data_IF_432461848557
#
_entry.id   IF_432461848557
#
_cell.length_a   1.000
_cell.length_b   1.000
_cell.length_c   1.000
_cell.angle_alpha   90.00
_cell.angle_beta   90.00
_cell.angle_gamma   90.00
#
_symmetry.space_group_name_H-M   'P 1'
#
loop_
_entity.id
_entity.type
_entity.pdbx_description
1 polymer ?
#
# COMPACT_ATOMS: atom_id res chain seq x y z
N UNK A 1 -3.33 -19.38 27.43
CA UNK A 1 -3.54 -17.71 27.43
C UNK A 1 -4.81 -17.71 26.85
N UNK A 2 -5.46 -17.12 27.32
CA UNK A 2 -6.63 -16.21 26.87
C UNK A 2 -6.41 -15.92 25.16
N UNK A 3 -7.35 -16.23 24.58
CA UNK A 3 -7.65 -15.72 23.19
C UNK A 3 -7.01 -14.67 22.81
N UNK A 4 -8.02 -14.02 23.51
CA UNK A 4 -7.61 -11.98 23.50
C UNK A 4 -6.01 -11.41 23.85
N UNK A 5 -5.62 -12.16 24.77
CA UNK A 5 -3.96 -11.72 25.08
C UNK A 5 -3.38 -12.26 23.55
N UNK A 6 -3.69 -13.46 23.48
CA UNK A 6 -3.18 -13.83 22.51
C UNK A 6 -3.29 -12.86 21.20
N UNK A 7 -4.02 -12.49 20.65
CA UNK A 7 -4.85 -11.60 20.02
C UNK A 7 -4.28 -9.77 20.02
N UNK A 8 -4.00 -9.79 20.98
CA UNK A 8 -3.30 -8.10 21.46
C UNK A 8 -1.89 -8.38 21.26
N UNK A 9 -1.71 -9.34 21.68
CA UNK A 9 0.36 -9.37 22.19
C UNK A 9 0.61 -9.09 20.42
N UNK A 10 -0.31 -9.73 19.35
CA UNK A 10 0.06 -10.26 17.88
C UNK A 10 -0.23 -8.81 17.23
N UNK A 11 -1.66 -7.87 17.80
CA UNK A 11 -1.48 -6.84 16.99
C UNK A 11 0.08 -5.67 17.60
N UNK A 12 0.16 -5.69 18.78
CA UNK A 12 0.98 -4.88 19.40
C UNK A 12 2.68 -5.27 18.81
N UNK A 13 3.05 -6.50 18.53
CA UNK A 13 4.51 -7.04 17.80
C UNK A 13 4.02 -6.42 16.51
N UNK A 14 3.26 -6.89 15.51
CA UNK A 14 2.96 -5.80 14.54
C UNK A 14 3.28 -4.60 14.40
N UNK A 15 2.62 -3.85 15.05
CA UNK A 15 2.83 -2.48 15.20
C UNK A 15 4.12 -1.99 15.60
N UNK A 16 4.85 -2.69 16.69
CA UNK A 16 6.19 -2.87 17.07
C UNK A 16 7.22 -2.70 15.60
N UNK A 17 6.69 -3.86 14.93
CA UNK A 17 7.62 -4.11 13.69
C UNK A 17 7.39 -3.17 12.61
N UNK A 18 5.86 -2.79 12.52
CA UNK A 18 5.81 -1.40 11.81
C UNK A 18 6.23 -0.08 11.84
N UNK A 19 6.72 0.37 12.94
CA UNK A 19 6.85 1.18 13.24
C UNK A 19 8.56 1.67 13.35
N UNK A 20 9.20 0.00 13.80
CA UNK A 20 10.34 -0.40 13.83
C UNK A 20 11.41 0.13 12.46
N UNK A 21 10.69 -0.48 11.38
CA UNK A 21 11.30 -0.43 10.01
C UNK A 21 10.69 0.83 9.76
N UNK A 22 9.49 1.67 9.32
CA UNK A 22 9.52 2.90 9.56
C UNK A 22 10.91 3.97 9.82
N UNK A 23 11.02 3.90 11.23
CA UNK A 23 12.20 4.41 11.99
C UNK A 23 13.41 4.29 11.29
N UNK A 24 13.68 2.81 10.95
CA UNK A 24 14.64 2.50 10.27
C UNK A 24 15.05 2.51 8.90
N UNK A 25 14.13 2.92 8.01
CA UNK A 25 14.16 3.22 6.91
C UNK A 25 14.71 4.70 6.61
N UNK A 26 14.15 5.93 7.59
CA UNK A 26 14.88 7.07 8.09
C UNK A 26 16.29 7.60 8.13
N UNK A 27 16.60 6.48 8.44
CA UNK A 27 18.34 6.19 8.69
C UNK A 27 19.00 6.09 7.48
N UNK A 28 18.36 4.98 6.58
CA UNK A 28 18.82 4.62 5.03
C UNK A 28 18.44 5.79 3.97
N UNK A 29 17.82 6.62 3.83
CA UNK A 29 17.91 7.37 3.00
C UNK A 29 18.32 9.21 3.21
N UNK A 30 18.93 10.14 2.06
CA UNK A 30 19.07 10.94 2.26
C UNK A 30 18.46 11.83 2.92
N UNK A 31 18.71 13.09 3.52
CA UNK A 31 18.07 14.29 3.57
C UNK A 31 17.97 14.85 3.00
N UNK A 32 17.21 14.74 2.15
CA UNK A 32 16.86 15.76 0.59
C UNK A 32 15.49 15.01 -0.16
N UNK A 33 14.25 16.07 -0.49
CA UNK A 33 13.44 15.84 -1.37
C UNK A 33 13.20 14.06 -1.79
N UNK A 34 14.21 14.15 -2.33
CA UNK A 34 14.24 12.57 -3.49
C UNK A 34 14.35 11.56 -2.40
N UNK A 35 15.49 11.60 -1.28
CA UNK A 35 15.40 10.89 -0.02
C UNK A 35 13.99 10.80 0.54
N UNK A 36 13.17 11.50 0.77
CA UNK A 36 11.93 11.99 1.57
C UNK A 36 10.98 10.80 0.74
N UNK A 37 10.70 11.42 -0.70
CA UNK A 37 10.06 11.57 -1.59
C UNK A 37 9.88 10.13 -2.53
N UNK A 38 10.84 9.69 -3.15
CA UNK A 38 11.22 8.66 -3.87
C UNK A 38 12.35 7.49 -2.95
N UNK A 39 12.74 7.45 -1.47
CA UNK A 39 13.38 6.64 -0.95
C UNK A 39 14.95 6.72 -1.46
N UNK A 40 15.42 7.84 -2.11
CA UNK A 40 16.77 8.06 -3.46
C UNK A 40 16.70 6.91 -4.31
N UNK A 41 15.28 6.48 -4.63
CA UNK A 41 14.97 5.84 -6.00
C UNK A 41 15.67 4.27 -5.48
N UNK A 42 15.87 3.90 -4.28
CA UNK A 42 16.35 2.81 -3.90
C UNK A 42 15.41 1.37 -4.32
N UNK A 43 13.97 1.54 -4.25
CA UNK A 43 13.20 0.59 -3.94
C UNK A 43 13.41 -0.28 -5.58
N UNK A 44 13.89 -1.85 -5.46
CA UNK A 44 13.29 -2.51 -6.55
C UNK A 44 11.90 -2.96 -6.84
N UNK A 45 11.64 -3.30 -7.94
CA UNK A 45 10.86 -3.50 -8.55
C UNK A 45 9.57 -4.70 -7.40
N UNK A 46 10.20 -5.50 -6.65
CA UNK A 46 9.63 -6.27 -5.65
C UNK A 46 8.65 -5.55 -4.89
N UNK A 47 10.05 -4.73 -3.99
CA UNK A 47 9.50 -3.40 -3.22
C UNK A 47 8.43 -2.63 -3.29
N UNK A 48 8.42 -2.07 -4.80
CA UNK A 48 7.86 -1.08 -5.25
C UNK A 48 6.22 -1.92 -5.82
N UNK A 49 6.11 -3.29 -6.06
CA UNK A 49 5.08 -3.97 -6.47
C UNK A 49 4.14 -3.78 -5.30
N UNK A 50 4.82 -4.49 -4.02
CA UNK A 50 4.06 -4.40 -2.40
C UNK A 50 3.67 -3.07 -2.26
N UNK A 51 4.41 -1.86 -2.43
CA UNK A 51 3.90 -0.55 -1.48
C UNK A 51 2.92 -0.09 -2.54
N UNK A 52 3.17 0.11 -3.92
CA UNK A 52 2.05 -0.13 -4.74
C UNK A 52 0.44 -0.41 -4.29
N UNK A 53 0.72 -2.18 -4.52
CA UNK A 53 -0.22 -2.73 -3.46
C UNK A 53 -1.16 -2.04 -2.20
N UNK A 54 -0.19 -1.83 -1.17
CA UNK A 54 -0.55 -1.84 -0.13
C UNK A 54 -1.53 0.01 -0.15
N UNK A 55 -0.67 0.79 -0.94
CA UNK A 55 -1.51 2.00 -1.03
C UNK A 55 -2.69 1.85 -1.89
N UNK A 56 -3.37 0.86 -2.86
CA UNK A 56 -4.39 0.90 -3.23
C UNK A 56 -5.66 0.49 -2.19
N UNK A 57 -5.13 -0.73 -1.72
CA UNK A 57 -5.76 -1.67 -0.75
C UNK A 57 -5.86 -1.08 0.81
N UNK A 58 -7.11 -0.96 0.93
CA UNK A 58 -7.45 -0.07 2.80
C UNK A 58 -8.28 -0.63 3.11
N UNK A 59 -8.91 -0.51 4.04
CA UNK A 59 -9.90 -0.59 5.04
C UNK A 59 -11.40 -0.80 4.22
N UNK A 60 -11.56 -0.16 3.30
CA UNK A 60 -12.53 -0.29 1.97
C UNK A 60 -12.11 -1.43 1.35
N UNK A 61 -11.35 -2.27 1.10
CA UNK A 61 -10.98 -3.41 0.66
C UNK A 61 -11.14 -4.62 1.51
N UNK A 62 -10.99 -4.58 2.79
CA UNK A 62 -10.62 -5.51 3.83
C UNK A 62 -12.42 -6.09 4.17
N UNK A 63 -13.11 -4.84 4.59
CA UNK A 63 -14.36 -4.81 4.84
C UNK A 63 -15.64 -4.28 4.20
N UNK A 64 -15.04 -3.25 3.67
CA UNK A 64 -16.49 -2.47 2.74
C UNK A 64 -16.68 -3.42 1.40
N UNK A 65 -16.22 -3.85 0.67
CA UNK A 65 -16.31 -4.58 -0.30
C UNK A 65 -16.62 -6.24 -0.35
N UNK A 66 -16.03 -6.76 1.09
CA UNK A 66 -17.07 -7.80 1.92
C UNK A 66 -18.24 -7.66 2.05
N UNK A 67 -18.30 -6.59 3.07
CA UNK A 67 -19.74 -6.38 3.51
C UNK A 67 -20.68 -5.90 2.13
N UNK A 68 -20.03 -5.32 1.20
CA UNK A 68 -21.25 -4.79 -0.47
C UNK A 68 -21.54 -6.09 -1.11
N UNK A 69 -20.78 -7.21 -0.84
CA UNK A 69 -20.99 -8.40 -1.61
C UNK A 69 -21.62 -9.13 -0.60
N UNK A 70 -21.80 -9.39 0.61
CA UNK A 70 -22.49 -9.99 1.58
C UNK A 70 -24.02 -9.29 1.42
N UNK A 71 -24.10 -7.68 1.22
CA UNK A 71 -25.23 -7.22 1.24
C UNK A 71 -26.26 -7.44 -0.23
N UNK A 72 -25.25 -6.94 -1.43
CA UNK A 72 -25.93 -6.93 -2.67
C UNK A 72 -25.47 -8.30 -3.75
N UNK A 73 -24.60 -9.25 -3.33
CA UNK A 73 -24.38 -10.47 -3.94
C UNK A 73 -23.61 -9.83 -4.92
N UNK A 74 -23.78 -10.47 -6.32
CA UNK A 74 -22.79 -10.49 -7.70
C UNK A 74 -22.96 -8.83 -7.92
N UNK A 75 -23.64 -8.25 -7.49
CA UNK A 75 -23.90 -6.53 -8.18
C UNK A 75 -22.59 -6.02 -7.62
N UNK A 76 -21.61 -6.70 -6.72
CA UNK A 76 -20.45 -5.71 -6.21
C UNK A 76 -19.44 -5.79 -6.97
N UNK A 77 -19.37 -6.64 -7.83
CA UNK A 77 -18.13 -7.04 -8.64
C UNK A 77 -17.92 -5.61 -9.91
N UNK A 78 -18.68 -4.63 -9.46
CA UNK A 78 -18.70 -3.54 -10.45
C UNK A 78 -17.44 -3.05 -9.20
N UNK A 79 -16.42 -3.28 -8.53
CA UNK A 79 -15.85 -3.13 -7.51
C UNK A 79 -14.25 -3.33 -8.06
N UNK A 80 -14.62 -4.62 -9.03
CA UNK A 80 -13.25 -5.15 -9.39
C UNK A 80 -13.13 -4.69 -10.81
N UNK A 81 -14.45 -4.07 -11.36
CA UNK A 81 -14.01 -3.32 -12.63
C UNK A 81 -14.05 -1.93 -12.54
N UNK A 82 -14.19 -1.19 -11.93
CA UNK A 82 -13.77 0.33 -11.88
C UNK A 82 -12.52 0.24 -11.32
N UNK A 83 -11.77 -0.65 -10.48
CA UNK A 83 -10.52 -0.82 -9.83
C UNK A 83 -9.53 -0.78 -10.81
N UNK A 84 -9.75 -2.18 -11.85
CA UNK A 84 -8.98 -2.58 -13.42
C UNK A 84 -8.92 -1.27 -13.94
N UNK A 85 -9.99 -0.24 -14.29
CA UNK A 85 -10.49 1.15 -15.21
C UNK A 85 -9.28 2.25 -14.49
N UNK A 86 -9.64 1.83 -12.77
CA UNK A 86 -8.80 3.28 -12.19
C UNK A 86 -6.78 2.78 -12.50
N UNK A 87 -6.92 1.63 -12.65
CA UNK A 87 -5.25 1.47 -13.26
C UNK A 87 -4.75 2.26 -14.42
N UNK A 88 -5.66 1.87 -15.44
CA UNK A 88 -5.54 2.90 -16.60
C UNK A 88 -4.61 4.24 -17.06
N UNK A 89 -5.27 5.25 -16.11
CA UNK A 89 -4.01 6.55 -16.77
C UNK A 89 -2.97 6.24 -15.89
N UNK A 90 -2.51 5.32 -15.83
CA UNK A 90 -1.16 5.28 -15.04
C UNK A 90 0.06 4.82 -16.31
N UNK A 91 -0.90 3.68 -16.65
CA UNK A 91 -0.16 3.32 -18.35
C UNK A 91 0.31 4.66 -18.98
N UNK A 92 -0.56 5.99 -19.17
CA UNK A 92 0.13 6.62 -19.87
C UNK A 92 0.81 8.23 -19.17
N UNK A 93 0.38 8.39 -17.75
CA UNK A 93 0.99 9.24 -17.05
C UNK A 93 2.84 8.96 -16.10
N UNK A 94 2.15 7.62 -16.24
CA UNK A 94 3.41 6.92 -14.97
C UNK A 94 4.42 7.11 -16.16
N UNK A 95 5.31 6.38 -16.97
CA UNK A 95 6.12 6.61 -18.50
C UNK A 95 6.21 8.64 -18.18
N UNK A 96 5.39 9.51 -18.33
CA UNK A 96 5.92 10.85 -18.32
C UNK A 96 6.06 11.13 -17.15
N UNK A 97 5.47 10.96 -15.78
CA UNK A 97 6.28 11.57 -14.40
C UNK A 97 7.66 10.85 -14.30
N UNK A 98 7.75 9.32 -14.76
CA UNK A 98 8.95 9.05 -14.81
C UNK A 98 10.18 9.62 -15.37
N UNK A 99 10.03 10.27 -16.42
CA UNK A 99 10.81 11.08 -17.15
C UNK A 99 10.94 12.92 -16.62
N UNK A 100 10.11 13.01 -16.22
CA UNK A 100 10.01 14.61 -15.55
C UNK A 100 10.84 14.16 -13.95
N UNK A 101 10.78 13.30 -13.51
CA UNK A 101 11.63 12.54 -12.04
C UNK A 101 12.73 12.39 -12.30
N UNK A 102 13.24 11.98 -13.49
CA UNK A 102 14.87 11.60 -14.24
C UNK A 102 15.93 12.78 -14.01
N UNK A 103 15.37 13.48 -14.37
CA UNK A 103 15.80 15.14 -14.51
C UNK A 103 16.42 15.92 -12.86
#
# INVERSE_FOLDING_TARGET
MEGWLIALLICLAYLAVTLATGIMSGFRVSKSVTGFVAADRSMNTVVLYFVMGASIFSSFAFLGGPGWAYSRGVASLYILAYGIVGVVPLYFFGPRVRRLGEK
#
